data_IF_466619878859
#
_entry.id   IF_466619878859
#
_cell.length_a   1.000
_cell.length_b   1.000
_cell.length_c   1.000
_cell.angle_alpha   90.00
_cell.angle_beta   90.00
_cell.angle_gamma   90.00
#
_symmetry.space_group_name_H-M   'P 1'
#
loop_
_entity.id
_entity.type
_entity.pdbx_description
1 polymer ?
#
# COMPACT_ATOMS: atom_id res chain seq x y z
N UNK A 1 -23.27 -1.65 -1.07
CA UNK A 1 -22.89 -1.93 -2.56
C UNK A 1 -22.07 -2.28 -2.60
N UNK A 2 -21.34 -3.52 -2.62
CA UNK A 2 -19.66 -4.15 -3.07
C UNK A 2 -19.83 -3.45 -4.78
N UNK A 3 -18.98 -2.11 -5.12
CA UNK A 3 -18.89 -2.15 -6.47
C UNK A 3 -17.87 -3.44 -7.22
N UNK A 4 -18.11 -4.09 -8.48
CA UNK A 4 -17.33 -5.02 -9.04
C UNK A 4 -15.68 -4.73 -8.35
N UNK A 5 -15.19 -5.78 -7.97
CA UNK A 5 -13.63 -5.71 -8.07
C UNK A 5 -12.60 -5.07 -9.33
N UNK A 6 -12.09 -4.15 -9.79
CA UNK A 6 -11.76 -3.83 -10.61
C UNK A 6 -10.07 -4.59 -10.95
N UNK A 7 -10.28 -4.91 -12.10
CA UNK A 7 -9.54 -5.98 -12.81
C UNK A 7 -8.05 -6.44 -12.20
N UNK A 8 -7.55 -5.75 -11.77
CA UNK A 8 -6.18 -5.61 -11.15
C UNK A 8 -5.86 -5.49 -9.77
N UNK A 9 -7.16 -5.54 -9.25
CA UNK A 9 -6.94 -5.50 -7.35
C UNK A 9 -5.83 -6.23 -6.78
N UNK A 10 -6.21 -7.42 -7.05
CA UNK A 10 -5.10 -8.31 -6.60
C UNK A 10 -3.44 -8.22 -6.67
N UNK A 11 -3.48 -7.85 -7.83
CA UNK A 11 -2.12 -7.02 -8.25
C UNK A 11 -1.79 -5.95 -7.56
N UNK A 12 -2.61 -5.08 -7.39
CA UNK A 12 -2.44 -3.63 -6.20
C UNK A 12 -2.37 -4.10 -5.02
N UNK A 13 -2.70 -5.21 -4.12
CA UNK A 13 -2.84 -5.25 -2.87
C UNK A 13 -1.57 -6.14 -2.21
N UNK A 14 -1.04 -6.77 -3.57
CA UNK A 14 0.53 -7.25 -3.59
C UNK A 14 1.24 -6.43 -3.82
N UNK A 15 1.35 -5.32 -4.46
CA UNK A 15 2.39 -4.45 -4.94
C UNK A 15 2.31 -3.49 -3.50
N UNK A 16 1.26 -3.19 -2.87
CA UNK A 16 1.18 -2.22 -1.78
C UNK A 16 1.58 -3.21 -0.54
N UNK A 17 1.52 -4.29 -0.14
CA UNK A 17 1.89 -4.96 0.65
C UNK A 17 3.90 -5.07 0.74
N UNK A 18 4.07 -5.95 -1.18
CA UNK A 18 5.80 -5.80 -0.89
C UNK A 18 6.54 -4.62 -1.12
N UNK A 19 5.71 -3.40 -0.71
CA UNK A 19 6.32 -2.02 -0.26
C UNK A 19 7.83 -2.07 0.76
N UNK A 20 8.63 -1.75 0.89
CA UNK A 20 9.94 -1.43 1.81
C UNK A 20 9.15 -0.35 2.86
N UNK A 21 9.16 -0.89 4.47
CA UNK A 21 9.10 -0.16 5.75
C UNK A 21 9.46 1.22 5.11
N UNK A 22 10.12 2.67 5.12
CA UNK A 22 10.36 3.68 5.59
C UNK A 22 10.17 4.10 6.88
N UNK A 23 9.37 4.64 7.44
CA UNK A 23 8.85 4.84 8.26
C UNK A 23 8.22 3.95 9.48
N UNK A 24 8.40 3.94 10.47
CA UNK A 24 7.86 3.21 11.01
C UNK A 24 7.52 4.03 12.67
N UNK A 25 6.33 4.33 13.69
CA UNK A 25 6.61 4.82 14.69
C UNK A 25 6.01 3.58 15.48
N UNK A 26 5.94 4.03 17.07
CA UNK A 26 5.23 3.31 17.88
C UNK A 26 3.93 4.06 18.00
N UNK A 27 3.66 2.56 17.82
CA UNK A 27 2.08 2.80 17.32
C UNK A 27 0.60 1.77 17.11
N UNK A 28 -0.31 1.57 16.59
CA UNK A 28 -1.39 0.74 15.52
C UNK A 28 -1.57 1.24 14.71
N UNK A 29 -2.45 1.47 13.64
CA UNK A 29 -3.07 1.87 12.82
C UNK A 29 -4.65 0.97 12.87
N UNK A 30 -5.56 1.44 13.05
CA UNK A 30 -6.89 1.61 12.99
C UNK A 30 -7.41 1.50 11.56
N UNK A 31 -8.49 0.28 10.86
CA UNK A 31 -9.16 0.66 9.93
C UNK A 31 -10.37 2.13 10.62
N UNK A 32 -10.21 3.25 9.55
CA UNK A 32 -11.26 4.36 9.55
C UNK A 32 -12.96 4.05 10.13
N UNK A 33 -12.92 2.74 8.76
CA UNK A 33 -13.96 2.62 8.73
C UNK A 33 -14.88 1.42 9.78
N UNK A 34 -14.06 0.20 10.03
CA UNK A 34 -14.45 -0.57 11.00
C UNK A 34 -14.29 -0.07 12.28
N UNK A 35 -12.99 0.01 12.93
CA UNK A 35 -12.36 0.48 13.88
C UNK A 35 -11.44 -0.34 14.39
N UNK A 36 -11.36 -1.49 13.87
CA UNK A 36 -10.51 -2.27 13.68
C UNK A 36 -8.69 -2.32 13.82
N UNK A 37 -8.21 -3.22 14.47
CA UNK A 37 -6.58 -2.76 14.46
C UNK A 37 -5.94 -3.26 13.13
N UNK A 38 -5.73 -2.63 12.39
CA UNK A 38 -4.94 -3.28 10.84
C UNK A 38 -3.23 -3.88 11.42
N UNK A 39 -2.62 -3.21 11.87
CA UNK A 39 -1.21 -3.25 12.37
C UNK A 39 -0.33 -2.52 13.15
N UNK A 40 0.97 -2.47 12.79
CA UNK A 40 1.89 -1.59 13.58
C UNK A 40 1.80 -0.04 12.56
N UNK A 41 1.93 0.92 12.93
CA UNK A 41 1.79 1.95 12.31
C UNK A 41 3.08 2.46 11.23
N UNK A 42 2.97 2.23 10.27
CA UNK A 42 4.44 2.11 9.41
C UNK A 42 3.60 3.34 7.73
N UNK A 43 4.90 3.97 7.36
CA UNK A 43 5.14 4.20 5.73
C UNK A 43 5.80 3.41 5.17
N UNK A 44 5.10 2.77 4.12
CA UNK A 44 5.89 1.99 2.91
C UNK A 44 6.49 2.38 1.59
N UNK A 45 7.02 2.21 0.94
CA UNK A 45 7.62 2.33 -0.28
C UNK A 45 8.30 1.53 -1.23
N UNK A 46 8.04 2.38 -3.00
CA UNK A 46 8.70 1.15 -3.98
C UNK A 46 10.31 2.27 -4.08
N UNK A 47 10.33 3.29 -4.03
CA UNK A 47 11.31 4.54 -3.95
C UNK A 47 10.97 5.70 -4.60
N UNK A 48 9.67 5.63 -5.17
CA UNK A 48 8.94 6.72 -5.82
C UNK A 48 7.89 7.35 -5.00
N UNK A 49 6.81 6.09 -4.47
CA UNK A 49 5.58 6.77 -3.72
C UNK A 49 6.09 6.01 -2.48
N UNK A 50 5.41 6.91 -1.83
CA UNK A 50 5.32 6.56 -0.22
C UNK A 50 3.65 6.36 0.25
N UNK A 51 3.11 5.56 0.66
CA UNK A 51 1.85 5.09 1.32
C UNK A 51 1.55 4.34 2.51
N UNK A 52 0.67 4.62 3.08
CA UNK A 52 0.14 4.02 4.44
C UNK A 52 0.71 2.44 4.81
N UNK A 53 1.13 1.54 5.42
CA UNK A 53 0.64 -0.01 5.20
C UNK A 53 -0.57 -0.30 5.52
N UNK A 54 -1.63 0.00 6.29
CA UNK A 54 -3.12 0.33 5.69
C UNK A 54 -3.65 0.43 4.75
N UNK A 55 -2.88 1.42 3.68
CA UNK A 55 -3.18 0.98 2.01
C UNK A 55 -3.82 -0.21 1.42
N UNK A 56 -3.47 -0.82 1.36
CA UNK A 56 -3.64 -2.82 0.78
C UNK A 56 -4.50 -2.97 1.94
N UNK A 57 -5.11 -2.63 2.90
CA UNK A 57 -6.17 -3.20 3.61
C UNK A 57 -7.66 -2.82 2.89
N UNK A 58 -7.72 -1.47 2.80
CA UNK A 58 -8.28 0.00 1.82
C UNK A 58 -8.78 -1.06 0.69
N UNK A 59 -8.37 -1.44 -0.37
CA UNK A 59 -7.92 -1.99 -1.27
C UNK A 59 -8.70 -3.28 -1.41
N UNK A 60 -8.23 -4.27 -0.84
CA UNK A 60 -8.43 -5.78 -0.34
C UNK A 60 -10.28 -5.43 0.26
N UNK A 61 -10.46 -4.72 1.57
CA UNK A 61 -11.59 -4.92 2.00
C UNK A 61 -12.55 -4.22 1.44
N UNK A 62 -12.35 -2.72 0.97
CA UNK A 62 -13.28 -2.04 0.34
C UNK A 62 -13.29 -1.33 -1.12
N UNK A 63 -12.37 -2.67 -1.69
CA UNK A 63 -12.44 -2.27 -3.40
C UNK A 63 -11.85 -0.56 -3.86
N UNK A 64 -11.65 0.07 -3.09
CA UNK A 64 -10.86 1.59 -2.85
C UNK A 64 -9.69 1.26 -4.39
N UNK A 65 -10.25 2.00 -5.58
CA UNK A 65 -8.85 1.89 -6.28
C UNK A 65 -8.08 3.07 -5.97
N UNK A 66 -7.04 2.83 -5.94
CA UNK A 66 -5.90 4.06 -5.64
C UNK A 66 -5.89 5.03 -7.39
N UNK A 67 -5.32 5.97 -7.19
CA UNK A 67 -4.97 6.77 -8.83
C UNK A 67 -4.57 6.48 -9.56
N UNK A 68 -5.31 6.84 -10.76
CA UNK A 68 -4.94 5.95 -12.24
C UNK A 68 -3.49 6.03 -12.33
N UNK A 69 -3.04 7.15 -11.80
CA UNK A 69 -0.97 7.17 -11.67
C UNK A 69 -0.22 6.24 -11.01
N UNK A 70 -0.78 5.97 -9.96
CA UNK A 70 -0.28 4.83 -9.26
C UNK A 70 -0.73 3.33 -9.52
N UNK A 71 -1.91 3.47 -10.43
CA UNK A 71 -2.40 2.03 -11.27
C UNK A 71 -1.41 1.54 -12.14
N UNK A 72 -0.89 2.74 -12.80
CA UNK A 72 0.18 2.39 -14.23
C UNK A 72 1.77 2.01 -13.63
N UNK A 73 1.96 2.59 -12.62
CA UNK A 73 2.82 1.68 -12.13
C UNK A 73 2.76 0.33 -11.59
N UNK A 74 2.01 0.11 -10.91
CA UNK A 74 1.60 -1.04 -10.35
C UNK A 74 1.43 -2.30 -11.75
N UNK A 75 0.77 -1.77 -12.84
CA UNK A 75 0.84 -2.32 -13.93
C UNK A 75 2.44 -2.73 -14.28
N UNK A 76 2.78 -2.24 -14.64
CA UNK A 76 4.27 -2.15 -14.80
C UNK A 76 5.51 -3.54 -13.99
N UNK A 77 4.60 -3.41 -12.55
CA UNK A 77 5.14 -4.20 -11.92
C UNK A 77 5.85 -5.73 -12.05
N UNK A 78 6.67 -6.49 -12.55
CA UNK A 78 6.58 -7.48 -12.43
C UNK A 78 6.60 -8.63 -11.03
N UNK A 79 6.04 -8.25 -9.70
CA UNK A 79 6.52 -8.87 -8.96
C UNK A 79 7.44 -9.11 -7.79
N UNK A 80 8.20 -8.44 -8.48
CA UNK A 80 9.99 -8.42 -7.89
C UNK A 80 10.03 -7.57 -6.30
N UNK A 81 11.11 -8.07 -5.31
CA UNK A 81 10.99 -6.82 -4.62
C UNK A 81 11.50 -5.99 -4.89
N UNK A 82 11.17 -4.57 -4.56
CA UNK A 82 11.60 -3.32 -4.34
C UNK A 82 13.02 -3.50 -3.96
N UNK A 83 14.02 -2.67 -5.03
CA UNK A 83 15.46 -2.45 -4.70
C UNK A 83 15.12 -0.98 -3.90
N UNK A 84 14.96 -0.32 -2.74
CA UNK A 84 14.98 0.88 -2.45
C UNK A 84 16.24 1.40 -1.44
N UNK A 85 16.91 2.41 -1.74
CA UNK A 85 17.83 2.89 -0.45
C UNK A 85 17.30 4.00 -0.11
N UNK A 86 16.92 3.67 1.05
CA UNK A 86 16.32 4.22 2.33
C UNK A 86 17.05 5.26 2.83
N UNK A 87 18.37 5.06 2.66
CA UNK A 87 19.49 6.33 3.16
C UNK A 87 18.76 7.71 2.48
N UNK A 88 18.57 7.50 1.10
CA UNK A 88 18.13 8.57 0.12
C UNK A 88 16.90 9.12 0.43
N UNK A 89 15.93 8.66 1.59
CA UNK A 89 14.61 9.20 1.66
C UNK A 89 14.67 9.31 3.33
N UNK A 90 15.71 9.43 3.99
CA UNK A 90 15.98 9.97 5.19
C UNK A 90 16.33 11.52 4.96
N UNK A 91 14.97 11.99 5.95
CA UNK A 91 15.37 13.51 5.91
C UNK A 91 16.32 13.92 7.15
#
# INVERSE_FOLDING_TARGET
MQGEAYPEREKVVSYLDAGVDCVMAPGLVCDVISGEVIGPLAMKTDGVWIWGSDLSVYVARYNIAPPTEFLDLVRSWSGAPFDVNLDAISV
#
